data_IF_622052476472
#
_entry.id   IF_622052476472
#
_cell.length_a   1.000
_cell.length_b   1.000
_cell.length_c   1.000
_cell.angle_alpha   90.00
_cell.angle_beta   90.00
_cell.angle_gamma   90.00
#
_symmetry.space_group_name_H-M   'P 1'
#
loop_
_entity.id
_entity.type
_entity.pdbx_description
1 polymer ?
#
# COMPACT_ATOMS: atom_id res chain seq x y z
N UNK A 1 12.53 -0.65 15.28
CA UNK A 1 12.43 -1.92 14.66
C UNK A 1 10.98 -1.77 13.46
N UNK A 2 10.08 -1.22 14.41
CA UNK A 2 8.72 -1.04 13.38
C UNK A 2 8.82 -0.03 12.20
N UNK A 3 9.48 1.07 12.26
CA UNK A 3 9.86 1.78 11.65
C UNK A 3 10.72 1.68 10.37
N UNK A 4 12.23 0.65 10.72
CA UNK A 4 12.27 -0.05 9.70
C UNK A 4 11.51 -0.87 8.72
N UNK A 5 10.68 -1.65 9.58
CA UNK A 5 9.88 -2.54 8.40
C UNK A 5 8.98 -1.46 7.60
N UNK A 6 8.35 -0.16 8.32
CA UNK A 6 7.27 0.68 7.19
C UNK A 6 8.68 1.02 6.02
N UNK A 7 9.73 1.14 6.31
CA UNK A 7 10.28 1.86 5.21
C UNK A 7 10.83 0.75 4.16
N UNK A 8 11.39 0.31 4.69
CA UNK A 8 11.62 -1.44 3.69
C UNK A 8 10.16 -1.62 3.21
N UNK A 9 8.49 -1.79 3.32
CA UNK A 9 7.73 -2.04 2.86
C UNK A 9 7.64 -1.02 1.49
N UNK A 10 8.03 0.18 1.84
CA UNK A 10 7.41 1.53 1.49
C UNK A 10 8.85 1.45 0.28
N UNK A 11 9.48 1.08 0.46
CA UNK A 11 10.86 0.89 -0.79
C UNK A 11 10.57 -0.31 -1.61
N UNK A 12 9.84 -1.44 -1.08
CA UNK A 12 8.96 -2.08 -1.77
C UNK A 12 8.28 -2.10 -3.18
N UNK A 13 7.29 -1.11 -2.35
CA UNK A 13 6.38 -0.89 -3.09
C UNK A 13 6.74 0.51 -4.03
N UNK A 14 7.52 1.43 -3.83
CA UNK A 14 8.34 2.48 -4.62
C UNK A 14 8.79 2.12 -5.61
N UNK A 15 9.34 0.73 -5.94
CA UNK A 15 10.64 -0.36 -6.81
C UNK A 15 9.38 -0.24 -7.94
N UNK A 16 7.79 -0.14 -7.57
CA UNK A 16 7.17 -1.45 -8.19
C UNK A 16 6.24 0.38 -9.50
N UNK A 17 7.11 0.47 -10.95
CA UNK A 17 6.48 1.25 -11.46
C UNK A 17 4.65 1.21 -11.91
N UNK A 18 4.23 1.39 -10.71
CA UNK A 18 2.46 1.67 -10.86
C UNK A 18 1.69 2.48 -11.40
N UNK A 19 2.27 3.05 -12.59
CA UNK A 19 1.93 4.35 -13.34
C UNK A 19 0.09 3.80 -13.43
N UNK A 20 -0.95 5.09 -12.91
CA UNK A 20 -2.55 4.26 -13.31
C UNK A 20 -2.41 4.08 -14.22
N UNK A 21 -3.52 3.15 -14.67
CA UNK A 21 -4.11 2.20 -13.67
C UNK A 21 -3.26 1.16 -13.22
N UNK A 22 -1.74 0.78 -14.08
CA UNK A 22 -1.48 -0.39 -13.79
C UNK A 22 -0.54 -0.53 -12.28
N UNK A 23 -1.55 -1.56 -11.48
CA UNK A 23 -1.08 -1.94 -9.65
C UNK A 23 0.97 -2.68 -10.22
N UNK A 24 1.21 -3.41 -11.04
CA UNK A 24 2.27 -3.61 -10.86
C UNK A 24 2.50 -4.51 -9.42
N UNK A 25 1.64 -5.21 -9.52
CA UNK A 25 1.65 -6.20 -7.93
C UNK A 25 1.86 -5.48 -7.01
N UNK A 26 1.46 -4.45 -6.86
CA UNK A 26 1.41 -3.72 -5.13
C UNK A 26 0.90 -4.27 -4.59
N UNK A 27 -0.22 -4.76 -4.51
CA UNK A 27 -1.47 -5.05 -4.07
C UNK A 27 -1.23 -6.72 -3.70
N UNK A 28 -1.02 -7.45 -4.72
CA UNK A 28 -0.63 -8.75 -4.27
C UNK A 28 0.29 -8.80 -3.32
N UNK A 29 1.87 -7.52 -3.16
CA UNK A 29 2.46 -7.96 -2.28
C UNK A 29 1.84 -7.62 -0.47
N UNK A 30 0.87 -6.67 -0.33
CA UNK A 30 0.17 -6.16 0.49
C UNK A 30 -0.58 -7.36 1.03
N UNK A 31 -1.54 -8.38 0.03
CA UNK A 31 -2.01 -9.40 0.28
C UNK A 31 -1.73 -10.79 1.13
N UNK A 32 -0.48 -10.65 0.49
CA UNK A 32 0.41 -12.12 0.81
C UNK A 32 1.11 -11.80 2.36
N UNK A 33 1.17 -10.58 2.32
CA UNK A 33 1.56 -9.74 4.09
C UNK A 33 0.14 -10.30 4.95
N UNK A 34 -1.01 -9.70 4.54
CA UNK A 34 -2.29 -9.37 5.23
C UNK A 34 -2.85 -10.63 5.38
N UNK A 35 -2.57 -11.93 4.83
CA UNK A 35 -3.47 -13.07 4.76
C UNK A 35 -2.63 -13.64 5.52
N UNK A 36 -1.39 -13.50 5.58
CA UNK A 36 -0.56 -14.50 7.03
C UNK A 36 -0.95 -14.24 8.71
N UNK A 37 -1.44 -12.80 8.33
CA UNK A 37 -2.45 -12.31 9.92
C UNK A 37 -3.68 -12.53 9.89
N UNK A 38 -3.86 -13.50 9.25
CA UNK A 38 -5.66 -13.82 9.28
C UNK A 38 -6.80 -12.93 8.46
N UNK A 39 -6.17 -12.16 7.53
CA UNK A 39 -7.03 -11.12 6.76
C UNK A 39 -7.38 -11.80 5.48
N UNK A 40 -8.86 -11.96 5.56
CA UNK A 40 -9.50 -12.60 4.24
C UNK A 40 -9.21 -11.51 3.28
N UNK A 41 -9.52 -11.71 1.86
CA UNK A 41 -9.33 -11.13 0.52
C UNK A 41 -10.46 -11.23 -0.12
N UNK A 42 -10.46 -10.19 -0.99
CA UNK A 42 -11.96 -10.13 -2.01
C UNK A 42 -10.83 -9.16 -2.89
N UNK A 43 -10.77 -9.78 -4.13
CA UNK A 43 -10.35 -8.79 -5.48
C UNK A 43 -11.66 -7.82 -5.76
N UNK A 44 -11.36 -7.00 -6.57
CA UNK A 44 -12.63 -5.72 -7.15
C UNK A 44 -12.28 -5.55 -8.67
N UNK A 45 -12.17 -6.00 -9.63
CA UNK A 45 -11.82 -5.85 -10.85
C UNK A 45 -13.11 -4.77 -11.61
N UNK A 46 -12.43 -3.82 -12.19
CA UNK A 46 -13.33 -3.32 -12.73
C UNK A 46 -12.63 -2.59 -14.06
N UNK A 47 -12.95 -3.33 -15.22
CA UNK A 47 -12.78 -2.93 -16.37
C UNK A 47 -10.88 -3.45 -16.21
N UNK A 48 -10.13 -2.83 -16.28
CA UNK A 48 -8.43 -3.14 -16.00
C UNK A 48 -8.16 -2.76 -14.76
N UNK A 49 -8.80 -1.85 -14.48
CA UNK A 49 -8.60 -1.71 -12.68
C UNK A 49 -8.57 -2.44 -11.65
N UNK A 50 -7.62 -3.09 -10.46
CA UNK A 50 -7.49 -4.20 -9.67
C UNK A 50 -7.89 -3.26 -8.34
N UNK A 51 -8.27 -3.77 -7.61
CA UNK A 51 -8.92 -3.45 -5.83
C UNK A 51 -9.11 -4.43 -6.01
N UNK A 52 -8.63 -4.34 -4.26
CA UNK A 52 -8.98 -5.20 -3.21
C UNK A 52 -9.19 -4.90 -1.87
N UNK A 53 -10.30 -5.42 -1.33
CA UNK A 53 -10.62 -5.08 -0.11
C UNK A 53 -9.91 -6.34 0.89
N UNK A 54 -9.83 -6.23 1.94
CA UNK A 54 -9.41 -6.57 2.77
C UNK A 54 -9.34 -6.69 4.24
N UNK A 55 -10.19 -7.61 5.20
CA UNK A 55 -10.78 -7.63 6.15
C UNK A 55 -10.37 -9.16 7.10
N UNK A 56 -9.84 -8.26 8.78
CA UNK A 56 -9.59 -9.33 9.80
C UNK A 56 -11.16 -8.78 10.90
N UNK A 57 -11.64 -10.04 10.98
CA UNK A 57 -13.07 -10.14 12.07
C UNK A 57 -14.01 -9.81 11.45
N UNK A 58 -15.39 -10.13 11.95
CA UNK A 58 -16.55 -10.29 11.44
C UNK A 58 -17.77 -9.17 12.17
N UNK A 59 -16.83 -8.74 12.98
CA UNK A 59 -17.86 -7.69 14.10
C UNK A 59 -17.45 -6.35 13.78
N UNK A 60 -18.81 -5.67 14.14
CA UNK A 60 -18.70 -4.39 14.02
C UNK A 60 -17.92 -3.43 15.67
N UNK A 61 -17.50 -2.68 15.76
CA UNK A 61 -16.88 -1.65 14.26
C UNK A 61 -16.32 -2.08 13.57
N UNK A 62 -16.04 -1.50 11.99
CA UNK A 62 -15.28 -2.15 11.13
C UNK A 62 -14.19 -0.56 11.18
N UNK A 63 -13.02 -0.74 11.50
CA UNK A 63 -11.92 0.32 11.08
C UNK A 63 -11.10 -0.13 9.86
N UNK A 64 -11.64 1.06 8.62
CA UNK A 64 -10.79 0.91 7.46
C UNK A 64 -10.00 1.86 7.44
N UNK A 65 -9.12 1.33 6.57
CA UNK A 65 -7.85 2.37 6.13
C UNK A 65 -7.99 2.44 4.25
N UNK A 66 -8.56 3.23 3.65
CA UNK A 66 -8.36 3.20 2.30
C UNK A 66 -7.04 4.15 1.89
N UNK A 67 -6.60 3.20 0.68
CA UNK A 67 -5.41 3.99 0.07
C UNK A 67 -5.28 2.91 -1.10
N UNK A 68 -4.11 4.17 -2.54
CA UNK A 68 -4.57 3.80 -3.59
C UNK A 68 -2.54 3.08 -4.04
N UNK A 69 -2.61 2.17 -5.07
CA UNK A 69 -1.29 1.69 -4.79
C UNK A 69 -0.63 2.12 -6.20
N UNK A 70 -1.49 3.06 -7.59
CA UNK A 70 -1.45 3.91 -8.26
C UNK A 70 -0.44 5.35 -7.95
N UNK A 71 0.54 5.55 -9.36
CA UNK A 71 1.08 6.82 -8.89
C UNK A 71 0.97 7.46 -10.42
N UNK A 72 0.84 9.29 -10.11
CA UNK A 72 1.26 9.35 -11.55
C UNK A 72 2.24 9.21 -12.07
N UNK A 73 2.49 9.56 -13.44
CA UNK A 73 3.37 9.56 -14.41
C UNK A 73 4.63 10.48 -13.80
N UNK A 74 5.77 9.83 -14.25
CA UNK A 74 6.60 10.59 -13.08
C UNK A 74 7.18 12.36 -13.88
N UNK A 75 6.92 12.31 -15.05
CA UNK A 75 7.17 13.01 -15.89
C UNK A 75 9.00 13.23 -16.68
N UNK A 76 9.70 14.43 -16.75
CA UNK A 76 11.00 13.93 -17.30
C UNK A 76 11.99 13.95 -16.53
N UNK A 77 12.45 11.96 -16.71
CA UNK A 77 12.80 11.57 -15.76
C UNK A 77 14.39 12.31 -15.57
N UNK A 78 14.90 12.84 -16.67
CA UNK A 78 16.24 13.60 -16.05
C UNK A 78 15.94 14.62 -15.30
N UNK A 79 14.77 14.97 -14.63
CA UNK A 79 14.45 16.70 -13.39
C UNK A 79 14.43 15.80 -12.37
N UNK A 80 14.61 14.41 -12.30
CA UNK A 80 14.90 13.77 -10.63
C UNK A 80 16.72 13.99 -10.32
N UNK A 81 16.45 14.10 -9.28
CA UNK A 81 18.26 13.94 -9.12
C UNK A 81 18.28 12.87 -8.97
N UNK A 82 17.41 11.73 -8.58
CA UNK A 82 17.75 10.50 -8.63
C UNK A 82 16.25 9.47 -9.11
N UNK A 83 16.13 8.18 -9.61
CA UNK A 83 15.48 7.39 -10.57
C UNK A 83 14.51 7.83 -9.64
N UNK A 84 13.27 7.64 -10.21
CA UNK A 84 11.34 7.89 -9.60
C UNK A 84 10.98 6.43 -8.95
N UNK A 85 11.78 5.45 -9.54
CA UNK A 85 11.66 4.28 -9.53
C UNK A 85 12.25 2.94 -8.13
N UNK A 86 13.54 4.37 -8.17
CA UNK A 86 14.70 3.55 -7.79
C UNK A 86 14.80 4.57 -5.82
N UNK A 87 13.84 3.83 -4.77
CA UNK A 87 13.47 4.47 -3.84
C UNK A 87 14.82 4.92 -2.81
N UNK A 88 15.53 6.05 -2.64
CA UNK A 88 16.95 6.88 -2.45
C UNK A 88 16.29 7.72 -1.28
N UNK A 89 17.13 7.24 0.21
CA UNK A 89 17.61 8.06 1.21
C UNK A 89 18.35 8.83 1.03
N UNK A 90 18.29 10.14 1.54
CA UNK A 90 18.92 11.32 1.68
C UNK A 90 18.44 12.02 2.71
N UNK A 91 19.50 12.54 3.44
CA UNK A 91 19.35 13.34 4.58
C UNK A 91 17.90 13.46 5.46
N UNK A 92 17.63 12.38 5.69
CA UNK A 92 16.68 11.30 6.54
C UNK A 92 15.16 11.48 5.74
N UNK A 93 15.33 11.43 4.49
CA UNK A 93 14.06 11.63 3.74
C UNK A 93 13.91 10.05 3.12
N UNK A 94 12.76 9.83 2.27
CA UNK A 94 13.00 9.02 1.20
C UNK A 94 12.34 9.47 0.27
N UNK A 95 12.98 9.16 -0.86
CA UNK A 95 12.71 9.45 -2.06
C UNK A 95 12.18 8.76 -2.99
N UNK A 96 11.51 9.00 -3.96
CA UNK A 96 10.79 8.02 -5.10
C UNK A 96 9.32 8.24 -5.49
N UNK A 97 8.80 8.32 -6.88
CA UNK A 97 7.17 8.57 -7.24
C UNK A 97 6.81 7.55 -6.00
N UNK A 98 5.30 8.24 -5.56
CA UNK A 98 4.61 7.64 -5.05
C UNK A 98 5.40 7.61 -3.55
N UNK A 99 6.04 8.00 -3.27
CA UNK A 99 6.46 8.38 -1.91
C UNK A 99 5.75 8.82 -0.78
N UNK A 100 5.54 10.34 -0.97
CA UNK A 100 4.24 10.55 -0.29
C UNK A 100 2.90 10.69 -0.57
N UNK A 101 2.55 10.32 -1.75
CA UNK A 101 1.48 9.91 -2.41
C UNK A 101 1.30 8.93 -3.42
N UNK A 102 0.73 7.64 -2.53
CA UNK A 102 0.49 7.52 -1.18
C UNK A 102 1.46 5.90 -0.60
N UNK A 103 2.31 5.43 -0.77
CA UNK A 103 3.20 4.39 -0.42
C UNK A 103 3.55 3.93 0.43
N UNK A 104 4.29 5.34 0.66
CA UNK A 104 4.65 5.17 2.57
C UNK A 104 3.54 5.12 3.46
N UNK A 105 1.90 5.70 3.00
CA UNK A 105 1.28 5.55 3.94
C UNK A 105 0.88 4.07 4.22
N UNK A 106 0.40 3.69 3.52
CA UNK A 106 0.09 2.17 3.14
C UNK A 106 1.28 1.34 3.60
N UNK A 107 2.64 1.46 3.30
CA UNK A 107 3.36 0.45 3.84
C UNK A 107 3.31 1.20 5.87
N UNK A 108 2.81 2.26 6.74
CA UNK A 108 2.55 2.67 7.78
C UNK A 108 1.36 1.68 7.81
N UNK A 109 -0.17 1.71 7.35
CA UNK A 109 -1.16 0.98 7.87
C UNK A 109 -1.01 -0.35 8.24
N UNK A 110 0.31 -0.98 6.84
CA UNK A 110 -0.18 -2.81 6.74
C UNK A 110 1.17 -3.00 8.04
N UNK A 111 2.27 -2.30 8.17
CA UNK A 111 3.26 -2.91 9.31
C UNK A 111 2.19 -2.19 10.51
N UNK A 112 1.23 -1.43 11.00
CA UNK A 112 0.75 -1.23 12.03
C UNK A 112 0.10 -2.45 12.12
N UNK A 113 -0.88 -2.96 11.40
CA UNK A 113 -1.82 -4.20 11.87
C UNK A 113 -1.07 -5.06 12.01
N UNK A 114 0.08 -5.15 10.90
CA UNK A 114 1.13 -6.51 11.42
C UNK A 114 1.71 -6.60 13.06
N UNK A 115 1.40 -5.46 13.70
CA UNK A 115 2.20 -5.38 14.70
C UNK A 115 0.84 -5.49 15.76
N UNK A 116 0.08 -4.83 15.70
CA UNK A 116 -1.59 -4.82 16.15
C UNK A 116 -2.07 -6.07 16.34
N UNK A 117 -2.43 -6.53 15.47
CA UNK A 117 -2.35 -8.13 14.96
C UNK A 117 -1.75 -8.73 16.31
N UNK A 118 -0.38 -8.93 16.51
CA UNK A 118 0.57 -9.46 17.04
C UNK A 118 0.62 -9.01 18.63
N UNK A 119 0.04 -8.53 18.73
CA UNK A 119 -0.39 -7.87 20.34
C UNK A 119 -1.46 -8.25 20.62
N UNK A 120 -2.28 -8.01 19.80
CA UNK A 120 -3.78 -8.12 19.66
C UNK A 120 -4.60 -9.35 19.49
N UNK A 121 -4.35 -10.75 19.12
CA UNK A 121 -4.96 -11.78 17.97
C UNK A 121 -6.16 -11.56 18.48
N UNK A 122 -7.01 -11.44 19.55
CA UNK A 122 -8.22 -11.50 19.81
C UNK A 122 -8.91 -10.45 19.70
N UNK A 123 -8.52 -8.86 19.15
CA UNK A 123 -9.50 -7.85 18.94
C UNK A 123 -10.60 -7.60 19.32
N UNK A 124 -11.32 -7.26 19.47
CA UNK A 124 -12.56 -6.62 19.41
C UNK A 124 -12.69 -6.34 18.14
N UNK A 125 -14.01 -6.10 17.25
CA UNK A 125 -14.45 -5.47 16.11
C UNK A 125 -14.24 -6.00 15.00
N UNK A 126 -13.83 -5.37 13.52
CA UNK A 126 -12.76 -5.59 12.56
C UNK A 126 -12.30 -4.47 12.00
N UNK A 127 -11.59 -4.81 11.43
CA UNK A 127 -9.93 -4.16 10.28
C UNK A 127 -10.27 -4.43 8.89
N UNK A 128 -10.08 -3.40 8.36
CA UNK A 128 -10.31 -3.35 6.86
C UNK A 128 -9.39 -2.78 6.12
N UNK A 129 -9.01 -2.84 4.74
CA UNK A 129 -8.25 -2.30 4.14
C UNK A 129 -9.18 -1.82 2.75
N UNK A 130 -9.17 -1.33 2.12
CA UNK A 130 -9.76 -0.49 0.65
C UNK A 130 -8.87 -0.14 -0.01
N UNK A 131 -8.31 -1.12 -1.16
CA UNK A 131 -6.83 -0.89 -1.92
C UNK A 131 -7.39 -0.61 -3.08
N UNK A 132 -7.13 0.67 -4.02
CA UNK A 132 -7.29 0.64 -4.90
C UNK A 132 -5.80 1.00 -6.29
N UNK A 133 -6.12 0.71 -7.35
CA UNK A 133 -5.20 1.10 -8.79
C UNK A 133 -5.58 2.17 -9.33
N UNK A 134 -6.52 3.38 -9.22
CA UNK A 134 -6.80 3.88 -10.52
C UNK A 134 -7.39 5.33 -9.53
N UNK A 135 -7.12 5.55 -8.59
CA UNK A 135 -7.20 7.17 -7.66
C UNK A 135 -6.63 7.97 -8.12
N UNK A 136 -5.56 7.86 -9.08
CA UNK A 136 -4.96 9.22 -10.08
C UNK A 136 -5.83 9.43 -11.35
N UNK A 137 -6.36 8.59 -11.69
CA UNK A 137 -7.26 8.37 -12.93
C UNK A 137 -8.64 8.54 -12.88
N UNK A 138 -9.31 7.64 -13.79
CA UNK A 138 -10.87 7.80 -13.87
C UNK A 138 -11.18 7.14 -12.59
N UNK A 139 -11.03 6.34 -11.95
CA UNK A 139 -11.56 6.30 -10.90
C UNK A 139 -12.65 5.34 -11.03
N UNK A 140 -12.28 3.96 -11.60
CA UNK A 140 -13.43 3.41 -12.04
C UNK A 140 -13.45 2.03 -10.57
#
# INVERSE_FOLDING_TARGET
MTETQSIELAKELISRPSVTPDDQNCQQLLVERLQKIGFAVEELHFGDTQNVWLRRGTQAPVFCFAGHTDVVPTGPVEKWDSPPFEPTEREGRLYGRGAADMKTSIACFVTACERFVAENPDHQGSIALLITSDEEGDAL
#
